data_IF_895732317646
#
_entry.id   IF_895732317646
#
_cell.length_a   1.000
_cell.length_b   1.000
_cell.length_c   1.000
_cell.angle_alpha   90.00
_cell.angle_beta   90.00
_cell.angle_gamma   90.00
#
_symmetry.space_group_name_H-M   'P 1'
#
loop_
_entity.id
_entity.type
_entity.pdbx_description
1 polymer ?
#
# COMPACT_ATOMS: atom_id res chain seq x y z
N UNK A 1 -14.64 -0.12 -3.65
CA UNK A 1 -13.16 0.03 -4.56
C UNK A 1 -12.41 -0.91 -2.94
N UNK A 2 -11.67 -1.29 -3.82
CA UNK A 2 -10.51 -2.19 -2.93
C UNK A 2 -9.52 -1.31 -2.39
N UNK A 3 -8.15 -1.67 -1.75
CA UNK A 3 -7.28 -1.50 -0.46
C UNK A 3 -6.09 -1.27 -2.12
N UNK A 4 -6.15 -1.67 -3.34
CA UNK A 4 -5.34 -1.64 -4.27
C UNK A 4 -5.63 -0.61 -5.18
N UNK A 5 -6.90 -0.40 -5.27
CA UNK A 5 -7.17 0.31 -6.06
C UNK A 5 -7.20 1.92 -5.84
N UNK A 6 -7.37 2.34 -4.19
CA UNK A 6 -7.13 3.25 -3.54
C UNK A 6 -5.72 3.53 -3.14
N UNK A 7 -4.51 2.69 -3.41
CA UNK A 7 -3.48 2.80 -3.69
C UNK A 7 -2.86 3.06 -4.91
N UNK A 8 -3.37 2.71 -5.55
CA UNK A 8 -3.20 2.70 -7.25
C UNK A 8 -3.77 4.68 -7.73
N UNK A 9 -4.64 4.78 -7.09
CA UNK A 9 -5.21 6.57 -7.15
C UNK A 9 -4.49 6.88 -6.32
N UNK A 10 -3.78 6.56 -5.10
CA UNK A 10 -2.82 7.99 -4.93
C UNK A 10 -1.71 8.16 -5.39
N UNK A 11 -0.80 6.86 -5.84
CA UNK A 11 0.31 6.52 -6.40
C UNK A 11 0.42 7.68 -8.05
N UNK A 12 -0.89 7.61 -8.55
CA UNK A 12 -1.06 8.35 -10.03
C UNK A 12 -0.89 9.65 -9.82
N UNK A 13 -1.82 10.06 -9.08
CA UNK A 13 -1.83 11.36 -8.32
C UNK A 13 -0.85 12.36 -7.81
N UNK A 14 0.23 11.66 -7.04
CA UNK A 14 1.76 11.67 -6.29
C UNK A 14 2.27 11.44 -7.41
N UNK A 15 2.71 10.94 -8.51
CA UNK A 15 3.96 10.05 -8.96
C UNK A 15 4.93 11.26 -9.35
N UNK A 16 4.10 12.62 -9.94
CA UNK A 16 5.12 14.08 -10.09
C UNK A 16 5.58 14.64 -8.84
N UNK A 17 5.35 13.76 -7.74
CA UNK A 17 5.90 14.76 -7.01
C UNK A 17 7.40 14.34 -6.24
N UNK A 18 7.60 12.80 -7.36
CA UNK A 18 9.19 12.78 -6.38
C UNK A 18 9.11 11.06 -6.06
N UNK A 19 9.88 10.70 -5.57
CA UNK A 19 10.12 9.23 -5.27
C UNK A 19 9.05 9.08 -3.70
N UNK A 20 7.99 8.17 -3.84
CA UNK A 20 6.92 7.62 -3.19
C UNK A 20 7.64 6.53 -1.86
N UNK A 21 7.65 6.77 -0.86
CA UNK A 21 8.09 5.38 0.58
C UNK A 21 6.96 4.97 0.68
N UNK A 22 7.10 3.52 0.29
CA UNK A 22 6.06 2.95 1.05
C UNK A 22 6.57 2.04 2.34
N UNK A 23 5.80 1.62 3.05
CA UNK A 23 6.21 0.86 4.11
C UNK A 23 5.05 -0.40 4.74
N UNK A 24 5.36 -1.59 5.18
CA UNK A 24 4.51 -2.44 5.33
C UNK A 24 4.61 -3.01 7.10
N UNK A 25 3.55 -3.78 7.63
CA UNK A 25 3.52 -3.99 8.33
C UNK A 25 3.21 -5.23 8.89
N UNK A 26 3.53 -6.50 8.91
CA UNK A 26 2.24 -7.72 9.83
C UNK A 26 1.65 -7.59 10.59
N UNK A 27 0.62 -7.77 10.84
CA UNK A 27 -0.66 -7.81 12.00
C UNK A 27 -0.87 -9.48 11.89
N UNK A 28 -1.83 -9.09 13.19
CA UNK A 28 -2.14 -10.65 13.77
C UNK A 28 -3.13 -11.00 12.94
N UNK A 29 -3.63 -12.63 13.16
CA UNK A 29 -4.41 -12.61 11.92
C UNK A 29 -4.23 -12.80 10.27
N UNK A 30 -2.93 -12.90 10.05
CA UNK A 30 -2.60 -12.36 8.44
C UNK A 30 -2.78 -11.14 7.93
N UNK A 31 -3.36 -9.87 8.61
CA UNK A 31 -3.61 -9.13 8.40
C UNK A 31 -2.44 -8.12 7.97
N UNK A 32 -1.94 -7.18 6.99
CA UNK A 32 -0.80 -5.67 7.56
C UNK A 32 -1.54 -4.44 7.68
N UNK A 33 -0.55 -3.76 7.45
CA UNK A 33 -0.46 -2.20 8.02
C UNK A 33 0.22 -2.13 6.58
N UNK A 34 -0.28 -0.85 5.55
CA UNK A 34 0.36 -0.62 4.02
C UNK A 34 0.31 0.86 4.52
N UNK A 35 1.51 1.92 4.60
CA UNK A 35 1.39 2.89 4.38
C UNK A 35 2.42 3.62 3.11
N UNK A 36 2.03 4.32 2.65
CA UNK A 36 2.64 5.34 1.46
C UNK A 36 2.79 6.79 1.29
N UNK A 37 4.04 7.48 1.89
CA UNK A 37 4.47 8.85 2.01
C UNK A 37 5.04 9.12 0.65
N UNK A 38 4.25 10.59 0.65
CA UNK A 38 4.76 11.29 -0.67
C UNK A 38 5.55 12.39 -0.22
N UNK A 39 6.40 12.98 -1.29
CA UNK A 39 7.52 14.13 -0.64
C UNK A 39 6.54 15.79 -0.39
N UNK A 40 5.50 15.35 -0.81
CA UNK A 40 4.51 16.41 -1.17
C UNK A 40 3.74 16.74 0.45
N UNK A 41 4.49 15.47 1.27
CA UNK A 41 3.05 15.65 2.69
C UNK A 41 2.18 14.54 2.88
N UNK A 42 1.33 14.46 1.48
CA UNK A 42 0.63 13.33 1.13
C UNK A 42 0.86 11.70 1.77
N UNK A 43 -0.40 11.63 2.87
CA UNK A 43 0.01 10.05 3.06
C UNK A 43 -1.22 9.26 3.19
N UNK A 44 -0.39 8.03 2.44
CA UNK A 44 -1.59 7.07 2.28
C UNK A 44 -1.31 5.95 3.59
N UNK A 45 -2.90 5.38 4.02
CA UNK A 45 -2.67 4.54 5.58
C UNK A 45 -3.67 3.65 5.31
N UNK A 46 -3.57 2.19 4.79
CA UNK A 46 -4.75 1.38 5.00
C UNK A 46 -4.07 0.11 5.80
N UNK A 47 -4.97 -0.57 5.92
CA UNK A 47 -4.80 -2.01 7.07
C UNK A 47 -5.64 -2.90 6.16
N UNK A 48 -5.17 -4.00 5.98
CA UNK A 48 -5.38 -4.52 4.68
C UNK A 48 -6.01 -6.20 5.21
N UNK A 49 -7.17 -6.66 5.63
CA UNK A 49 -7.39 -7.57 5.92
C UNK A 49 -7.46 -8.73 5.30
N UNK A 50 -7.37 -10.33 5.74
CA UNK A 50 -7.17 -11.67 4.93
C UNK A 50 -8.27 -11.43 3.89
N UNK A 51 -9.49 -10.97 3.92
CA UNK A 51 -11.00 -10.90 3.55
C UNK A 51 -10.74 -9.97 2.38
N UNK A 52 -9.82 -8.81 2.13
CA UNK A 52 -9.99 -8.16 1.43
C UNK A 52 -9.61 -8.97 0.16
N UNK A 53 -10.54 -8.21 -0.79
CA UNK A 53 -10.25 -9.22 -2.75
C UNK A 53 -8.78 -8.85 -3.54
N UNK A 54 -8.36 -7.33 -2.54
CA UNK A 54 -6.90 -7.63 -3.21
C UNK A 54 -5.86 -8.02 -2.22
N UNK A 55 -6.09 -8.69 -1.17
CA UNK A 55 -5.18 -8.72 -0.03
C UNK A 55 -4.14 -9.74 -1.00
N UNK A 56 -4.61 -10.55 -1.55
CA UNK A 56 -3.06 -11.65 -2.00
C UNK A 56 -2.46 -10.52 -2.90
N UNK A 57 -3.18 -10.25 -3.92
CA UNK A 57 -2.37 -9.22 -4.83
C UNK A 57 -1.47 -8.30 -4.52
N UNK A 58 -2.09 -7.79 -2.98
CA UNK A 58 -1.26 -6.70 -2.92
C UNK A 58 0.14 -7.42 -2.04
N UNK A 59 -0.32 -9.01 -1.11
CA UNK A 59 0.61 -9.19 -0.62
C UNK A 59 2.08 -9.70 -1.54
N UNK A 60 1.66 -10.48 -3.00
CA UNK A 60 2.51 -10.84 -4.09
C UNK A 60 3.33 -9.77 -4.59
N UNK A 61 2.68 -8.48 -4.54
CA UNK A 61 3.49 -7.16 -5.51
C UNK A 61 4.12 -6.26 -4.28
N UNK A 62 4.21 -6.65 -3.04
CA UNK A 62 4.95 -6.11 -1.90
C UNK A 62 6.21 -7.52 -2.05
N UNK A 63 6.00 -8.29 -2.12
CA UNK A 63 7.34 -9.20 -1.85
C UNK A 63 8.24 -9.15 -3.07
N UNK A 64 8.20 -8.50 -4.21
CA UNK A 64 9.56 -8.37 -5.12
C UNK A 64 9.73 -7.17 -4.47
N UNK A 65 9.50 -6.35 -3.62
CA UNK A 65 10.63 -5.20 -2.87
C UNK A 65 10.77 -5.30 -1.59
N UNK A 66 11.09 -6.86 -1.03
CA UNK A 66 11.31 -6.90 0.32
C UNK A 66 12.76 -7.91 -0.15
N UNK A 67 13.31 -8.49 -0.90
CA UNK A 67 14.51 -9.17 -1.76
C UNK A 67 15.30 -8.48 -1.45
#
# INVERSE_FOLDING_TARGET
MGVYAELRGFVLTHRECGVLRGATKELPGGAFRLAVVCPCGARFGRSVSPQDPDAERLREALAVFQA
#
